data_IF_533647694564
#
_entry.id   IF_533647694564
#
_cell.length_a   1.000
_cell.length_b   1.000
_cell.length_c   1.000
_cell.angle_alpha   90.00
_cell.angle_beta   90.00
_cell.angle_gamma   90.00
#
_symmetry.space_group_name_H-M   'P 1'
#
loop_
_entity.id
_entity.type
_entity.pdbx_description
1 polymer ?
#
# COMPACT_ATOMS: atom_id res chain seq x y z
N UNK A 1 -20.52 12.07 8.43
CA UNK A 1 -19.38 11.52 8.47
C UNK A 1 -18.75 12.87 7.17
N UNK A 2 -17.67 13.39 7.41
CA UNK A 2 -17.09 14.45 6.50
C UNK A 2 -16.18 13.91 5.70
N UNK A 3 -15.64 14.65 4.31
CA UNK A 3 -14.07 13.88 4.33
C UNK A 3 -12.91 13.71 4.76
N UNK A 4 -12.05 13.29 4.35
CA UNK A 4 -10.96 12.64 5.91
C UNK A 4 -9.34 12.64 4.82
N UNK A 5 -8.19 12.90 5.03
CA UNK A 5 -7.27 12.64 4.52
C UNK A 5 -6.33 12.15 6.00
N UNK A 6 -5.78 11.30 5.84
CA UNK A 6 -5.12 10.68 6.74
C UNK A 6 -3.38 10.46 6.24
N UNK A 7 -2.95 10.91 6.93
CA UNK A 7 -1.26 10.85 6.53
C UNK A 7 -0.72 10.03 7.53
N UNK A 8 0.53 9.31 7.16
CA UNK A 8 0.83 8.06 8.27
C UNK A 8 2.24 7.47 7.83
N UNK A 9 2.77 6.66 8.14
CA UNK A 9 3.96 5.94 8.28
C UNK A 9 3.61 4.57 7.68
N UNK A 10 4.47 3.08 7.44
CA UNK A 10 4.17 2.05 7.53
C UNK A 10 5.80 1.43 8.00
N UNK A 11 5.59 0.03 8.87
CA UNK A 11 6.78 -0.39 9.03
C UNK A 11 7.02 -1.26 7.67
N UNK A 12 7.73 -1.46 7.44
CA UNK A 12 8.14 -2.27 6.10
C UNK A 12 7.10 -3.41 5.58
N UNK A 13 6.92 -2.61 4.70
CA UNK A 13 5.31 -3.59 3.92
C UNK A 13 5.37 -3.62 2.81
N UNK A 14 5.34 -4.52 1.92
CA UNK A 14 5.08 -4.40 -0.02
C UNK A 14 3.39 -5.01 0.07
N UNK A 15 2.47 -4.56 -0.34
CA UNK A 15 1.12 -4.23 -0.95
C UNK A 15 1.16 -4.50 -2.59
N UNK A 16 0.27 -5.92 -2.81
CA UNK A 16 0.09 -6.32 -4.43
C UNK A 16 -1.42 -5.91 -4.30
N UNK A 17 -1.53 -4.95 -5.46
CA UNK A 17 -3.46 -4.17 -5.96
C UNK A 17 -3.93 -5.45 -6.46
N UNK A 18 -4.87 -4.72 -7.33
CA UNK A 18 -5.58 -5.60 -8.06
C UNK A 18 -5.11 -6.51 -9.11
N UNK A 19 -4.50 -5.72 -9.63
CA UNK A 19 -3.23 -6.16 -11.25
C UNK A 19 -2.57 -6.58 -10.76
N UNK A 20 -1.67 -6.81 -9.61
CA UNK A 20 -0.60 -7.04 -9.01
C UNK A 20 -0.29 -8.89 -9.77
N UNK A 21 1.03 -8.99 -10.06
CA UNK A 21 1.23 -10.48 -10.13
C UNK A 21 2.19 -10.69 -9.19
N UNK A 22 2.31 -11.91 -8.35
CA UNK A 22 3.49 -12.45 -7.42
C UNK A 22 4.73 -12.45 -7.85
N UNK A 23 5.17 -12.40 -9.35
CA UNK A 23 6.08 -12.65 -9.96
C UNK A 23 6.80 -11.22 -9.73
N UNK A 24 6.17 -10.20 -9.78
CA UNK A 24 6.76 -8.99 -9.56
C UNK A 24 7.57 -8.34 -8.23
N UNK A 25 6.96 -9.77 -6.90
CA UNK A 25 8.04 -9.75 -5.93
C UNK A 25 9.54 -10.38 -6.24
N UNK A 26 10.47 -9.87 -6.53
CA UNK A 26 11.62 -10.04 -6.56
C UNK A 26 12.23 -10.58 -5.32
N UNK A 27 12.23 -10.26 -3.61
CA UNK A 27 12.56 -10.51 -3.01
C UNK A 27 12.34 -11.93 -2.39
N UNK A 28 12.87 -13.07 -1.81
CA UNK A 28 12.87 -14.34 -1.45
C UNK A 28 12.11 -13.98 0.17
N UNK A 29 11.41 -15.01 0.53
CA UNK A 29 10.94 -15.15 1.76
C UNK A 29 11.87 -15.07 2.88
N UNK A 30 13.00 -15.74 2.66
CA UNK A 30 14.33 -15.27 3.92
C UNK A 30 14.64 -14.61 3.56
N UNK A 31 14.80 -13.00 3.02
CA UNK A 31 14.93 -11.60 3.14
C UNK A 31 13.85 -11.09 3.46
N UNK A 32 12.62 -11.35 3.05
CA UNK A 32 11.29 -10.53 3.77
C UNK A 32 11.09 -11.11 5.48
N UNK A 33 11.72 -12.25 5.51
CA UNK A 33 12.04 -12.89 7.10
C UNK A 33 13.28 -12.16 7.86
N UNK A 34 13.93 -11.82 7.07
CA UNK A 34 15.15 -11.33 7.68
C UNK A 34 15.16 -9.78 8.17
N UNK A 35 14.20 -9.27 7.27
CA UNK A 35 14.09 -7.40 7.11
C UNK A 35 12.66 -7.44 8.14
N UNK A 36 11.78 -8.33 8.21
CA UNK A 36 10.63 -8.28 8.76
C UNK A 36 9.37 -7.63 8.37
N UNK A 37 10.28 -7.30 6.52
CA UNK A 37 8.97 -6.82 5.60
C UNK A 37 7.77 -7.98 5.72
N UNK A 38 6.33 -7.56 5.76
CA UNK A 38 5.01 -8.13 5.17
C UNK A 38 4.99 -7.93 3.84
N UNK A 39 4.01 -9.11 3.65
CA UNK A 39 3.28 -8.97 1.91
C UNK A 39 1.91 -9.21 2.14
N UNK A 40 1.00 -8.26 1.63
CA UNK A 40 -0.09 -8.14 1.79
C UNK A 40 -0.78 -7.87 0.45
N UNK A 41 -1.93 -8.78 -0.35
CA UNK A 41 -2.85 -8.57 -1.16
C UNK A 41 -4.19 -7.61 -0.98
N UNK A 42 -4.10 -6.55 -1.26
CA UNK A 42 -5.17 -5.74 -1.12
C UNK A 42 -5.94 -4.81 -2.18
N UNK A 43 -7.13 -4.16 -2.38
CA UNK A 43 -8.30 -4.17 -3.25
C UNK A 43 -7.57 -2.83 -4.10
N UNK A 44 -6.94 -2.37 -4.08
CA UNK A 44 -6.15 -0.88 -4.31
C UNK A 44 -6.09 -1.51 -6.19
N UNK A 45 -6.27 -0.31 -7.04
CA UNK A 45 -5.84 -0.10 -8.31
C UNK A 45 -3.91 -0.22 -8.35
N UNK A 46 -3.30 -0.70 -9.39
CA UNK A 46 -2.23 -1.04 -9.83
C UNK A 46 -2.08 -2.66 -9.14
N UNK A 47 -0.26 -2.17 -9.40
CA UNK A 47 0.63 -3.68 -8.97
C UNK A 47 1.44 -3.72 -8.02
N UNK A 48 2.88 -4.37 -7.88
CA UNK A 48 3.18 -4.40 -6.27
C UNK A 48 3.41 -2.78 -6.06
N UNK A 49 3.54 -2.28 -4.67
CA UNK A 49 4.65 -1.36 -4.18
C UNK A 49 4.92 -1.46 -2.34
N UNK A 50 5.97 -0.62 -2.54
CA UNK A 50 6.73 -0.81 -0.79
C UNK A 50 6.15 0.45 -0.76
N UNK A 51 6.16 0.44 1.25
CA UNK A 51 5.82 1.36 2.13
C UNK A 51 6.94 0.99 3.24
N UNK A 52 7.58 1.69 4.00
CA UNK A 52 8.18 1.91 5.11
C UNK A 52 8.84 3.15 5.68
N UNK A 53 9.29 3.31 6.81
CA UNK A 53 9.59 4.23 7.37
C UNK A 53 10.76 5.48 6.78
N UNK A 54 10.07 6.87 6.73
CA UNK A 54 10.63 7.73 5.95
C UNK A 54 9.37 8.42 4.99
N UNK A 55 8.75 7.14 4.44
CA UNK A 55 7.53 7.76 3.68
C UNK A 55 6.55 7.84 3.91
N UNK A 56 6.34 9.27 3.54
CA UNK A 56 4.53 9.45 3.91
C UNK A 56 3.78 8.99 3.32
N UNK A 57 2.83 8.21 3.19
CA UNK A 57 1.33 8.02 2.68
C UNK A 57 0.24 8.63 3.15
N UNK A 58 -1.02 8.78 2.33
CA UNK A 58 -1.64 9.69 2.36
C UNK A 58 -2.83 8.48 1.82
N UNK A 59 -3.89 8.44 2.62
CA UNK A 59 -5.16 7.63 2.44
C UNK A 59 -6.58 8.77 2.45
N UNK A 60 -6.43 9.33 1.25
CA UNK A 60 -7.92 10.22 0.92
C UNK A 60 -9.60 9.34 1.21
N UNK A 61 -9.84 9.29 2.39
CA UNK A 61 -10.95 8.88 2.12
C UNK A 61 -12.07 9.70 1.53
N UNK A 62 -12.91 9.96 1.14
CA UNK A 62 -13.60 11.20 0.14
C UNK A 62 -15.19 10.85 -0.54
N UNK A 63 -15.93 11.58 -0.18
CA UNK A 63 -16.96 11.17 -0.91
C UNK A 63 -16.99 11.52 -2.49
N UNK A 64 -16.96 10.97 -3.14
CA UNK A 64 -16.30 11.67 -4.63
C UNK A 64 -17.58 12.09 -5.56
N UNK A 65 -18.78 11.63 -4.91
CA UNK A 65 -20.42 11.92 -5.65
C UNK A 65 -20.63 13.92 -5.00
N UNK A 66 -19.57 14.04 -4.15
CA UNK A 66 -19.76 15.64 -3.74
C UNK A 66 -18.74 16.30 -4.58
N UNK A 67 -17.63 15.71 -5.58
CA UNK A 67 -16.65 16.39 -6.00
C UNK A 67 -16.85 15.98 -7.53
N UNK A 68 -17.55 15.17 -8.01
CA UNK A 68 -17.91 14.80 -9.34
C UNK A 68 -18.42 16.43 -9.93
N UNK A 69 -17.31 16.90 -11.10
CA UNK A 69 -17.53 17.96 -12.01
C UNK A 69 -18.94 17.90 -12.08
#
# INVERSE_FOLDING_TARGET
TGDLLLFTEHEPVYTLGKGGDQNHLLASDEELSRDGTEVFRIDRGGDITYHGPGQIVGYPILNLQRHTP
#
